data_IF_840227127682
#
_entry.id   IF_840227127682
#
_cell.length_a   1.000
_cell.length_b   1.000
_cell.length_c   1.000
_cell.angle_alpha   90.00
_cell.angle_beta   90.00
_cell.angle_gamma   90.00
#
_symmetry.space_group_name_H-M   'P 1'
#
loop_
_entity.id
_entity.type
_entity.pdbx_description
1 polymer ?
#
# COMPACT_ATOMS: atom_id res chain seq x y z
N UNK A 1 -11.50 18.50 6.42
CA UNK A 1 -10.91 17.05 6.85
C UNK A 1 -11.17 15.82 5.92
N UNK A 2 -10.33 15.26 5.40
CA UNK A 2 -11.24 13.69 4.34
C UNK A 2 -11.35 13.25 5.72
N UNK A 3 -12.61 12.49 5.86
CA UNK A 3 -13.00 11.36 6.20
C UNK A 3 -12.48 10.17 6.31
N UNK A 4 -11.84 9.57 6.85
CA UNK A 4 -10.69 8.48 6.24
C UNK A 4 -12.27 7.65 6.53
N UNK A 5 -12.49 6.53 5.30
CA UNK A 5 -13.43 6.11 4.90
C UNK A 5 -13.08 4.29 6.91
N UNK A 6 -14.13 4.49 7.36
CA UNK A 6 -14.43 3.18 8.87
C UNK A 6 -13.62 1.84 7.87
N UNK A 7 -12.04 1.25 7.34
CA UNK A 7 -12.23 0.00 7.26
C UNK A 7 -10.94 -0.93 6.20
N UNK A 8 -10.01 0.56 5.91
CA UNK A 8 -8.93 0.55 5.20
C UNK A 8 -7.81 1.61 5.13
N UNK A 9 -6.63 1.45 6.51
CA UNK A 9 -5.81 2.42 6.73
C UNK A 9 -5.01 2.00 5.64
N UNK A 10 -3.79 3.22 5.33
CA UNK A 10 -2.96 3.04 4.99
C UNK A 10 -1.63 2.17 6.33
N UNK A 11 -0.94 1.38 5.57
CA UNK A 11 0.02 0.62 6.46
C UNK A 11 1.20 1.23 6.74
N UNK A 12 1.70 2.43 6.07
CA UNK A 12 2.11 3.17 6.98
C UNK A 12 1.92 4.65 5.91
N UNK A 13 2.64 5.79 6.42
CA UNK A 13 2.11 7.14 5.84
C UNK A 13 3.19 8.04 6.03
N UNK A 14 4.13 8.30 5.23
CA UNK A 14 5.25 8.87 5.09
C UNK A 14 6.10 8.72 3.78
N UNK A 15 7.51 8.78 3.72
CA UNK A 15 8.40 8.72 2.65
C UNK A 15 9.42 7.04 2.59
N UNK A 16 8.90 6.40 2.17
CA UNK A 16 10.32 5.01 2.00
C UNK A 16 11.66 5.69 1.03
N UNK A 17 12.58 6.19 1.63
CA UNK A 17 13.95 6.23 0.71
C UNK A 17 14.46 5.09 0.34
N UNK A 18 15.02 4.29 1.07
CA UNK A 18 15.80 3.41 0.81
C UNK A 18 15.40 1.74 1.32
N UNK A 19 16.21 0.78 0.57
CA UNK A 19 15.55 -0.77 1.18
C UNK A 19 15.90 -0.58 2.85
N UNK A 20 16.24 -0.19 3.24
CA UNK A 20 16.15 -0.51 4.92
C UNK A 20 15.04 0.33 5.55
N UNK A 21 14.37 1.25 5.26
CA UNK A 21 13.01 1.99 5.28
C UNK A 21 12.23 0.94 5.30
N UNK A 22 12.09 0.46 3.74
CA UNK A 22 11.13 -0.73 3.21
C UNK A 22 11.33 -2.37 4.29
N UNK A 23 12.40 -2.74 4.57
CA UNK A 23 12.90 -3.52 5.56
C UNK A 23 12.03 -3.44 6.96
N UNK A 24 12.33 -2.35 7.31
CA UNK A 24 11.58 -1.94 8.55
C UNK A 24 9.82 -1.91 8.86
N UNK A 25 9.17 -1.94 7.49
CA UNK A 25 7.91 -1.75 6.97
C UNK A 25 7.77 -3.15 7.26
N UNK A 26 8.62 -4.12 6.32
CA UNK A 26 8.05 -5.43 6.64
C UNK A 26 7.97 -6.29 8.18
N UNK A 27 8.99 -5.81 8.93
CA UNK A 27 9.49 -6.22 9.86
C UNK A 27 7.64 -5.85 11.30
N UNK A 28 7.75 -4.58 10.79
CA UNK A 28 7.08 -4.23 11.46
C UNK A 28 5.49 -4.72 11.37
N UNK A 29 5.09 -5.30 10.27
CA UNK A 29 3.90 -5.99 9.94
C UNK A 29 4.43 -7.28 10.21
N UNK A 30 5.11 -7.69 10.13
CA UNK A 30 5.71 -9.25 11.02
C UNK A 30 5.74 -9.31 12.25
N UNK A 31 6.03 -8.26 12.75
CA UNK A 31 5.63 -8.28 14.45
C UNK A 31 4.16 -7.88 14.95
N UNK A 32 3.80 -7.77 13.96
CA UNK A 32 2.33 -7.47 14.63
C UNK A 32 1.95 -5.64 14.68
N UNK A 33 3.24 -4.83 14.54
CA UNK A 33 2.94 -3.57 14.83
C UNK A 33 1.79 -2.55 13.98
N UNK A 34 2.45 -3.16 12.50
CA UNK A 34 1.79 -2.35 11.31
C UNK A 34 0.30 -3.39 11.13
N UNK A 35 -0.45 -2.72 10.66
CA UNK A 35 -1.38 -3.59 9.75
C UNK A 35 -1.07 -4.10 8.29
N UNK A 36 -0.96 -5.21 7.91
CA UNK A 36 -0.68 -5.58 6.27
C UNK A 36 -2.31 -5.05 5.53
N UNK A 37 -2.75 -4.64 4.56
CA UNK A 37 -3.66 -4.69 3.69
C UNK A 37 -3.79 -5.87 3.77
N UNK A 38 -4.81 -6.20 3.94
CA UNK A 38 -6.32 -7.40 4.11
C UNK A 38 -6.49 -7.75 2.40
N UNK A 39 -7.32 -6.79 2.38
CA UNK A 39 -7.43 -7.13 0.74
C UNK A 39 -7.13 -6.14 -0.49
N UNK A 40 -7.24 -6.51 -1.40
CA UNK A 40 -7.73 -5.66 -2.40
C UNK A 40 -8.88 -4.37 -2.15
N UNK A 41 -8.55 -3.55 -2.06
CA UNK A 41 -8.90 -1.64 -2.56
C UNK A 41 -10.14 -2.35 -3.54
N UNK A 42 -11.46 -1.65 -3.12
CA UNK A 42 -12.46 -1.60 -4.10
C UNK A 42 -11.70 0.17 -4.96
N UNK A 43 -13.13 0.69 -5.85
CA UNK A 43 -12.31 1.54 -6.46
C UNK A 43 -12.72 2.27 -5.93
N UNK A 44 -13.35 2.73 -4.97
CA UNK A 44 -14.16 3.76 -4.25
C UNK A 44 -13.20 3.64 -3.20
N UNK A 45 -12.34 2.91 -2.72
CA UNK A 45 -11.85 3.16 -1.38
C UNK A 45 -10.01 3.09 -1.97
N UNK A 46 -9.72 3.05 -3.22
CA UNK A 46 -8.22 3.23 -4.12
C UNK A 46 -8.40 4.91 -3.94
N UNK A 47 -9.61 5.48 -4.06
CA UNK A 47 -9.26 6.67 -4.72
C UNK A 47 -9.50 7.39 -3.50
N UNK A 48 -9.73 7.27 -2.77
CA UNK A 48 -10.21 7.85 -0.97
C UNK A 48 -8.73 7.84 -0.15
N UNK A 49 -7.71 6.53 -0.34
CA UNK A 49 -6.93 6.02 0.37
C UNK A 49 -5.64 6.41 -0.29
N UNK A 50 -5.61 6.46 -1.39
CA UNK A 50 -4.62 6.57 -2.24
C UNK A 50 -3.90 8.22 -2.41
N UNK A 51 -3.03 8.47 -1.74
CA UNK A 51 -2.69 9.80 -1.33
C UNK A 51 -1.10 10.01 -1.33
N UNK A 52 -0.79 11.30 -2.00
CA UNK A 52 1.31 11.14 -1.93
C UNK A 52 1.69 10.83 -0.40
N UNK A 53 2.55 9.88 0.23
CA UNK A 53 2.72 8.69 0.84
C UNK A 53 1.97 7.78 1.38
N UNK A 54 1.12 7.23 0.82
CA UNK A 54 0.77 6.70 1.07
C UNK A 54 1.37 4.98 1.10
N UNK A 55 1.56 4.45 1.82
CA UNK A 55 2.71 3.18 1.70
C UNK A 55 1.87 1.94 2.18
N UNK A 56 1.71 0.92 1.52
CA UNK A 56 0.52 -0.33 1.52
C UNK A 56 1.24 -1.90 1.48
N UNK A 57 1.69 -2.77 2.59
CA UNK A 57 2.46 -3.74 2.54
C UNK A 57 1.38 -5.18 2.48
N UNK A 58 1.33 -5.71 1.25
CA UNK A 58 0.39 -6.89 1.24
C UNK A 58 1.21 -8.39 1.78
N UNK A 59 0.66 -9.17 1.83
CA UNK A 59 1.59 -10.65 1.72
C UNK A 59 1.12 -10.85 -0.09
N UNK A 60 2.39 -11.67 -0.32
CA UNK A 60 2.02 -11.94 -2.06
C UNK A 60 1.44 -13.47 -2.06
N UNK A 61 0.45 -13.95 -2.32
CA UNK A 61 -0.26 -15.51 -2.13
C UNK A 61 -2.04 -15.40 -2.31
N UNK A 62 -2.30 -16.38 -2.71
CA UNK A 62 -3.69 -16.87 -1.97
C UNK A 62 -4.51 -16.03 -1.13
N UNK A 63 -3.90 -15.70 -0.19
CA UNK A 63 -4.54 -15.20 1.06
C UNK A 63 -5.09 -13.64 1.08
N UNK A 64 -4.11 -12.88 0.25
CA UNK A 64 -5.20 -12.14 0.13
C UNK A 64 -5.94 -11.45 -1.49
N UNK A 65 -5.38 -12.33 -2.03
CA UNK A 65 -5.65 -12.27 -3.88
C UNK A 65 -5.24 -11.03 -4.66
N UNK A 66 -4.10 -10.42 -4.35
CA UNK A 66 -3.45 -9.53 -4.58
C UNK A 66 -2.44 -9.88 -5.60
N UNK A 67 -1.93 -10.41 -6.64
CA UNK A 67 -1.02 -11.04 -7.75
C UNK A 67 -0.23 -9.88 -8.65
N UNK A 68 -0.94 -8.71 -8.30
CA UNK A 68 -0.58 -7.20 -9.35
C UNK A 68 -1.23 -6.21 -8.33
N UNK A 69 -0.90 -5.07 -7.67
CA UNK A 69 -1.29 -4.18 -7.78
C UNK A 69 -2.14 -3.37 -8.90
N UNK A 70 -3.07 -2.81 -8.52
CA UNK A 70 -3.96 -1.79 -9.47
C UNK A 70 -4.75 -0.76 -8.56
N UNK A 71 -4.26 0.59 -8.81
CA UNK A 71 -5.12 1.56 -8.00
C UNK A 71 -6.07 2.08 -8.68
N UNK A 72 -6.27 1.50 -10.23
CA UNK A 72 -7.10 2.21 -11.22
C UNK A 72 -7.02 3.62 -11.29
N UNK A 73 -5.41 4.19 -11.34
CA UNK A 73 -4.91 5.02 -12.31
C UNK A 73 -4.28 4.72 -13.30
N UNK A 74 -4.38 5.02 -14.72
CA UNK A 74 -3.54 5.46 -15.60
C UNK A 74 -2.29 5.82 -15.01
N UNK A 75 -1.25 5.16 -15.43
CA UNK A 75 0.34 5.57 -15.18
C UNK A 75 0.77 5.42 -15.96
N UNK A 76 1.78 6.51 -16.11
CA UNK A 76 2.35 6.88 -17.78
C UNK A 76 3.07 5.06 -18.12
N UNK A 77 3.82 4.94 -19.46
CA UNK A 77 4.81 3.82 -19.61
C UNK A 77 5.38 4.13 -18.50
N UNK A 78 5.76 2.38 -18.24
CA UNK A 78 7.20 2.59 -17.35
C UNK A 78 8.64 3.16 -17.71
N UNK A 79 9.28 3.84 -17.40
CA UNK A 79 10.21 4.60 -17.87
C UNK A 79 11.56 3.93 -16.92
N UNK A 80 12.49 2.99 -18.14
CA UNK A 80 13.30 2.71 -17.77
C UNK A 80 14.65 3.39 -17.70
N UNK A 81 15.26 3.87 -16.08
CA UNK A 81 16.00 4.42 -15.80
C UNK A 81 17.21 4.04 -16.20
N UNK A 82 18.26 4.66 -16.97
CA UNK A 82 19.84 4.08 -17.16
C UNK A 82 20.78 4.00 -16.18
#
# INVERSE_FOLDING_TARGET
>A
MVRSIPGLTETFYGYVETTGDALLLFQGVLDGILQPCPRRLTKEEAVTSIRSGSCFVYASGNETGIKRWTDGMLLPLPRAHS
#
